data_IF_809352107756
#
_entry.id   IF_809352107756
#
_cell.length_a   1.000
_cell.length_b   1.000
_cell.length_c   1.000
_cell.angle_alpha   90.00
_cell.angle_beta   90.00
_cell.angle_gamma   90.00
#
_symmetry.space_group_name_H-M   'P 1'
#
loop_
_entity.id
_entity.type
_entity.pdbx_description
1 polymer ?
#
# COMPACT_ATOMS: atom_id res chain seq x y z
N UNK A 1 -5.20 7.30 9.21
CA UNK A 1 -6.36 6.77 9.20
C UNK A 1 -6.98 5.73 10.23
N UNK A 2 -7.82 5.48 10.85
CA UNK A 2 -8.39 4.58 12.22
C UNK A 2 -9.54 3.96 11.38
N UNK A 3 -9.69 2.57 11.26
CA UNK A 3 -10.56 1.55 10.84
C UNK A 3 -11.03 0.52 11.52
N UNK A 4 -12.73 0.76 11.65
CA UNK A 4 -13.33 -0.24 12.90
C UNK A 4 -12.95 -2.16 12.29
N UNK A 5 -13.15 -2.63 13.31
CA UNK A 5 -13.43 -4.44 12.79
C UNK A 5 -14.56 -4.40 11.52
N UNK A 6 -15.98 -3.79 11.83
CA UNK A 6 -16.57 -3.66 11.15
C UNK A 6 -16.60 -3.05 9.36
N UNK A 7 -15.79 -2.05 9.32
CA UNK A 7 -15.10 -1.32 8.56
C UNK A 7 -14.68 -2.37 7.41
N UNK A 8 -13.60 -2.77 7.84
CA UNK A 8 -12.62 -4.15 7.08
C UNK A 8 -13.60 -4.92 7.19
N UNK A 9 -14.52 -5.68 7.84
CA UNK A 9 -15.39 -7.00 7.36
C UNK A 9 -16.50 -6.44 6.18
N UNK A 10 -16.45 -5.41 5.88
CA UNK A 10 -17.33 -4.65 4.84
C UNK A 10 -16.76 -4.51 3.49
N UNK A 11 -15.27 -3.57 3.50
CA UNK A 11 -14.53 -3.55 2.63
C UNK A 11 -14.15 -4.87 1.71
N UNK A 12 -13.82 -5.91 2.72
CA UNK A 12 -12.96 -6.73 2.03
C UNK A 12 -13.99 -8.13 2.08
N UNK A 13 -15.41 -8.20 2.32
CA UNK A 13 -16.73 -8.89 2.64
C UNK A 13 -16.28 -10.23 3.17
N UNK A 14 -15.83 -9.95 4.63
CA UNK A 14 -15.16 -11.32 5.23
C UNK A 14 -15.96 -11.02 6.38
N UNK A 15 -15.62 -12.51 7.31
CA UNK A 15 -16.83 -12.23 8.29
C UNK A 15 -15.89 -11.73 9.79
N UNK A 16 -16.23 -11.82 11.16
CA UNK A 16 -15.42 -11.18 12.05
C UNK A 16 -16.09 -11.88 13.65
N UNK A 17 -15.93 -12.02 14.39
CA UNK A 17 -15.79 -12.31 15.92
C UNK A 17 -15.79 -11.06 16.60
N UNK A 18 -16.17 -10.57 17.82
CA UNK A 18 -16.07 -10.08 18.85
C UNK A 18 -16.42 -8.52 18.60
N UNK A 19 -16.25 -7.26 18.74
CA UNK A 19 -16.55 -6.20 19.44
C UNK A 19 -16.21 -5.01 17.80
N UNK A 20 -17.21 -4.74 17.13
CA UNK A 20 -17.16 -4.54 15.60
C UNK A 20 -16.49 -3.24 15.47
N UNK A 21 -16.72 -2.55 16.99
CA UNK A 21 -16.36 -0.69 16.99
C UNK A 21 -14.71 -0.95 17.05
N UNK A 22 -14.20 -1.85 17.27
CA UNK A 22 -12.80 -1.82 17.92
C UNK A 22 -11.97 -1.09 16.34
N UNK A 23 -11.38 0.12 16.67
CA UNK A 23 -10.38 0.51 15.94
C UNK A 23 -9.04 0.23 15.62
N UNK A 24 -8.86 0.30 14.48
CA UNK A 24 -6.98 -0.26 14.50
C UNK A 24 -6.43 0.85 13.32
N UNK A 25 -5.18 1.07 13.48
CA UNK A 25 -4.46 2.05 12.50
C UNK A 25 -3.03 1.47 12.14
N UNK A 26 -3.11 0.21 11.98
CA UNK A 26 -1.90 0.03 11.50
C UNK A 26 -1.53 -1.65 11.72
N UNK A 27 -0.71 -2.16 10.51
CA UNK A 27 -0.25 -3.29 11.07
C UNK A 27 0.83 -3.45 11.70
N UNK A 28 0.89 -5.06 11.79
CA UNK A 28 2.36 -5.44 12.77
C UNK A 28 2.63 -6.78 12.88
N UNK A 29 4.34 -7.32 13.07
CA UNK A 29 3.88 -9.08 13.54
C UNK A 29 3.36 -8.86 14.52
N UNK A 30 3.35 -9.76 15.06
CA UNK A 30 2.51 -10.62 16.29
C UNK A 30 3.54 -10.45 17.63
N UNK A 31 4.57 -10.08 17.42
CA UNK A 31 5.42 -9.80 18.18
C UNK A 31 5.74 -8.38 18.48
N UNK A 32 5.51 -7.57 17.93
CA UNK A 32 5.93 -6.25 17.75
C UNK A 32 4.49 -5.09 17.89
N UNK A 33 3.29 -6.18 18.13
CA UNK A 33 1.92 -5.41 17.87
C UNK A 33 1.65 -4.53 19.14
N UNK A 34 0.97 -3.40 18.61
CA UNK A 34 0.43 -2.59 19.86
C UNK A 34 -1.00 -3.00 19.62
N UNK A 35 -1.76 -2.41 20.83
CA UNK A 35 -3.68 -2.67 21.37
C UNK A 35 -4.05 -2.74 19.79
N UNK A 36 -3.76 -1.19 19.02
CA UNK A 36 -3.84 -0.97 17.88
C UNK A 36 -3.79 -1.68 16.49
N UNK A 37 -2.63 -2.07 16.46
CA UNK A 37 -2.77 -3.15 15.65
C UNK A 37 -3.30 -4.13 15.18
N UNK A 38 -3.47 -4.61 13.79
CA UNK A 38 -3.96 -5.63 13.24
C UNK A 38 -2.83 -6.59 12.81
N UNK A 39 -2.83 -7.49 13.40
CA UNK A 39 -1.68 -8.97 12.89
C UNK A 39 -2.72 -10.15 12.60
N UNK A 40 -1.90 -11.30 11.65
CA UNK A 40 -2.41 -12.57 11.12
C UNK A 40 -1.81 -13.50 11.94
N UNK A 41 -2.50 -14.86 11.71
CA UNK A 41 -2.48 -15.89 12.14
C UNK A 41 -2.35 -16.91 11.06
N UNK A 42 -1.12 -17.74 10.29
CA UNK A 42 -2.10 -18.41 9.52
C UNK A 42 -1.51 -20.26 9.35
N UNK A 43 -0.71 -20.59 10.74
CA UNK A 43 0.03 -21.80 11.13
C UNK A 43 0.22 -21.49 12.55
N UNK A 44 -0.22 -22.73 12.88
CA UNK A 44 -0.55 -23.77 14.14
C UNK A 44 0.72 -23.20 14.96
N UNK A 45 2.19 -23.44 14.23
CA UNK A 45 3.18 -23.05 14.92
C UNK A 45 3.35 -21.51 15.58
N UNK A 46 2.71 -20.48 15.42
CA UNK A 46 2.88 -19.79 15.73
C UNK A 46 1.78 -18.94 17.06
N UNK A 47 0.58 -20.60 17.26
CA UNK A 47 -0.38 -20.09 18.17
C UNK A 47 0.38 -19.72 19.73
N UNK A 48 1.43 -20.09 20.21
CA UNK A 48 1.88 -19.60 21.20
C UNK A 48 2.12 -18.11 21.63
N UNK A 49 2.60 -17.72 20.17
CA UNK A 49 2.90 -16.16 20.64
C UNK A 49 1.48 -15.18 20.41
N UNK A 50 0.16 -15.57 20.68
CA UNK A 50 -0.71 -15.48 20.61
C UNK A 50 -1.17 -14.69 22.37
N UNK A 51 -0.24 -15.34 23.45
CA UNK A 51 -0.39 -14.78 24.42
C UNK A 51 0.61 -13.58 24.86
N UNK A 52 1.73 -13.51 23.98
CA UNK A 52 2.68 -12.38 24.09
C UNK A 52 2.35 -10.93 22.91
N UNK A 53 1.24 -11.26 22.44
CA UNK A 53 1.12 -9.77 21.19
C UNK A 53 -0.08 -8.77 21.89
N UNK A 54 0.42 -7.63 22.06
CA UNK A 54 -0.71 -6.56 22.39
C UNK A 54 -1.83 -6.60 21.41
N UNK A 55 -1.69 -6.95 20.14
CA UNK A 55 -2.56 -7.03 19.55
C UNK A 55 -4.42 -7.27 20.05
N UNK A 56 -4.94 -6.41 19.65
CA UNK A 56 -6.75 -6.93 19.75
C UNK A 56 -7.34 -7.02 18.52
N UNK A 57 -6.51 -7.42 17.32
CA UNK A 57 -7.58 -8.13 16.08
C UNK A 57 -6.29 -8.93 15.41
N UNK A 58 -7.62 -9.65 15.11
CA UNK A 58 -6.41 -10.80 14.47
C UNK A 58 -6.73 -11.98 13.21
N UNK A 59 -6.38 -11.73 12.39
CA UNK A 59 -6.77 -12.41 11.13
C UNK A 59 -6.24 -13.36 10.81
N UNK A 60 -7.24 -14.50 10.83
CA UNK A 60 -6.93 -16.14 10.98
C UNK A 60 -8.13 -16.46 9.83
N UNK A 61 -7.62 -17.93 9.80
CA UNK A 61 -8.69 -19.04 9.63
C UNK A 61 -9.77 -19.19 10.36
N UNK A 62 -11.27 -19.93 9.98
CA UNK A 62 -11.80 -20.64 10.81
C UNK A 62 -11.72 -21.30 11.67
N UNK A 63 -10.81 -22.12 11.40
CA UNK A 63 -10.51 -23.57 12.50
C UNK A 63 -9.13 -23.20 13.52
N UNK A 64 -8.17 -21.71 13.08
CA UNK A 64 -7.49 -21.23 14.25
C UNK A 64 -8.37 -19.86 14.89
N UNK A 65 -9.31 -19.53 14.53
CA UNK A 65 -9.97 -18.79 15.72
C UNK A 65 -10.10 -19.02 16.41
N UNK A 66 -10.33 -20.20 16.96
CA UNK A 66 -10.60 -20.61 18.37
C UNK A 66 -9.54 -20.75 19.13
N UNK A 67 -8.28 -20.08 18.82
CA UNK A 67 -7.38 -20.61 19.53
C UNK A 67 -6.84 -18.63 19.72
N UNK A 68 -7.95 -17.81 19.34
CA UNK A 68 -7.87 -16.19 19.92
C UNK A 68 -8.91 -15.74 20.76
N UNK A 69 -8.79 -15.11 21.95
CA UNK A 69 -9.37 -14.56 22.70
C UNK A 69 -9.81 -12.90 22.48
N UNK A 70 -9.24 -12.71 21.41
CA UNK A 70 -9.58 -11.48 20.92
C UNK A 70 -10.49 -10.80 19.72
N UNK A 71 -10.46 -9.73 19.11
CA UNK A 71 -11.41 -9.88 17.67
C UNK A 71 -10.67 -10.44 16.71
N UNK A 72 -11.42 -11.62 15.71
CA UNK A 72 -10.97 -12.09 14.54
C UNK A 72 -11.65 -11.79 13.51
N UNK A 73 -10.83 -11.33 12.58
CA UNK A 73 -11.23 -11.27 11.28
C UNK A 73 -11.14 -12.99 10.60
N UNK A 74 -11.99 -13.26 9.63
CA UNK A 74 -11.89 -14.75 9.52
C UNK A 74 -11.65 -14.64 7.97
N UNK A 75 -10.46 -15.27 7.37
CA UNK A 75 -10.40 -15.37 6.44
C UNK A 75 -9.23 -16.87 5.32
N UNK A 76 -10.17 -17.70 4.30
CA UNK A 76 -9.56 -18.26 3.81
C UNK A 76 -8.10 -18.34 3.33
N UNK A 77 -7.55 -16.68 3.38
CA UNK A 77 -5.93 -16.60 3.28
C UNK A 77 -5.76 -15.63 4.38
N UNK A 78 -5.19 -15.89 5.25
CA UNK A 78 -5.15 -14.47 6.19
C UNK A 78 -3.94 -13.63 5.54
N UNK A 79 -2.75 -14.54 5.23
CA UNK A 79 -1.91 -13.71 4.74
C UNK A 79 -1.95 -12.64 3.44
N UNK A 80 -2.90 -12.94 2.38
CA UNK A 80 -3.30 -12.06 1.27
C UNK A 80 -4.42 -10.81 2.10
N UNK A 81 -5.17 -11.37 3.15
CA UNK A 81 -5.97 -10.12 3.72
C UNK A 81 -5.30 -9.49 4.37
N UNK A 82 -3.99 -9.68 5.44
CA UNK A 82 -3.35 -9.01 5.83
C UNK A 82 -2.92 -7.97 4.53
N UNK A 83 -1.57 -8.53 3.84
CA UNK A 83 -1.36 -7.25 2.50
C UNK A 83 -2.83 -6.67 2.11
N UNK A 84 -3.61 -6.84 1.73
CA UNK A 84 -4.41 -6.20 1.66
C UNK A 84 -4.88 -4.62 2.59
N UNK A 85 -5.11 -5.03 3.89
CA UNK A 85 -5.24 -4.55 5.17
C UNK A 85 -4.51 -3.59 4.78
N UNK A 86 -2.96 -3.80 4.81
CA UNK A 86 -1.73 -2.89 4.53
C UNK A 86 -1.94 -2.11 4.16
N UNK A 87 -2.11 -2.35 2.56
CA UNK A 87 -2.35 -1.20 1.58
C UNK A 87 -3.40 -0.43 1.98
N UNK A 88 -4.35 -0.66 2.23
CA UNK A 88 -5.78 0.52 2.68
C UNK A 88 -5.01 1.38 4.12
N UNK A 89 -4.56 0.51 5.11
CA UNK A 89 -3.72 1.45 6.22
C UNK A 89 -2.68 2.56 5.90
N UNK A 90 -2.20 1.69 4.71
CA UNK A 90 -0.66 2.70 4.72
C UNK A 90 -0.90 3.30 3.25
N UNK A 91 -1.96 3.39 2.70
CA UNK A 91 -2.52 4.14 1.48
C UNK A 91 -2.65 5.50 2.32
N UNK A 92 -1.37 6.33 2.37
CA UNK A 92 -1.62 7.71 2.27
C UNK A 92 -2.52 8.08 1.17
N UNK A 93 -3.94 7.92 1.87
CA UNK A 93 -4.74 8.93 0.17
C UNK A 93 -4.35 10.25 0.56
N UNK A 94 -3.44 11.06 0.67
CA UNK A 94 -2.83 12.25 0.69
C UNK A 94 -1.93 12.75 -0.20
N UNK A 95 -1.81 11.55 -1.29
CA UNK A 95 -1.01 11.75 -2.11
C UNK A 95 -1.44 13.22 -2.91
N UNK A 96 -0.26 14.30 -2.60
CA UNK A 96 -1.23 15.82 -3.80
C UNK A 96 -0.76 15.51 -4.81
N UNK A 97 -1.20 15.18 -5.39
CA UNK A 97 -1.06 15.33 -7.10
C UNK A 97 -0.19 16.66 -7.14
N UNK A 98 0.60 16.92 -8.25
CA UNK A 98 1.70 17.87 -8.07
C UNK A 98 2.71 17.58 -8.98
N UNK A 99 3.31 18.42 -9.89
CA UNK A 99 4.27 18.72 -10.44
C UNK A 99 5.06 19.76 -10.01
N UNK A 100 6.25 19.63 -9.38
CA UNK A 100 6.62 20.03 -8.71
C UNK A 100 7.52 21.39 -9.62
N UNK A 101 7.57 22.66 -9.29
CA UNK A 101 7.85 23.73 -10.55
C UNK A 101 9.12 23.85 -10.95
N UNK A 102 10.02 22.84 -10.42
CA UNK A 102 11.68 23.13 -10.78
C UNK A 102 11.69 21.93 -12.15
N UNK A 103 11.00 20.73 -12.31
CA UNK A 103 10.21 20.15 -13.24
C UNK A 103 10.52 20.61 -14.32
N UNK A 104 11.74 20.43 -15.53
CA UNK A 104 11.70 20.54 -17.00
C UNK A 104 10.89 19.16 -17.68
N UNK A 105 9.80 19.64 -18.57
CA UNK A 105 9.26 19.19 -18.99
C UNK A 105 9.03 19.44 -20.80
N UNK A 106 9.55 18.61 -21.77
CA UNK A 106 9.43 18.62 -22.94
C UNK A 106 7.84 18.23 -23.69
N UNK A 107 7.24 17.50 -22.63
CA UNK A 107 5.99 17.00 -23.14
C UNK A 107 5.02 18.40 -22.61
N UNK A 108 3.61 17.83 -23.45
CA UNK A 108 2.86 20.01 -23.14
C UNK A 108 1.77 18.95 -22.20
N UNK A 109 1.24 18.02 -22.08
CA UNK A 109 -0.13 17.27 -21.53
C UNK A 109 0.16 16.54 -20.49
N UNK A 110 0.68 16.58 -19.20
CA UNK A 110 0.89 16.02 -17.80
C UNK A 110 -0.85 15.71 -17.69
N UNK A 111 -0.38 13.72 -17.53
CA UNK A 111 -1.67 13.96 -16.36
C UNK A 111 -1.92 14.77 -15.09
N UNK A 112 -3.09 15.36 -14.76
CA UNK A 112 -3.40 16.22 -13.19
C UNK A 112 -3.35 15.36 -12.20
N UNK A 113 -3.31 13.82 -11.95
CA UNK A 113 -3.11 13.03 -11.43
C UNK A 113 -1.63 12.09 -11.00
N UNK A 114 -1.11 12.82 -10.80
CA UNK A 114 1.06 12.30 -11.05
C UNK A 114 1.27 13.18 -9.88
N UNK A 115 2.32 12.61 -9.21
CA UNK A 115 3.04 13.23 -8.41
C UNK A 115 4.33 13.39 -9.05
N UNK A 116 4.95 14.36 -9.22
CA UNK A 116 6.24 14.57 -10.12
C UNK A 116 7.21 15.67 -8.90
N UNK A 117 7.87 14.60 -8.39
CA UNK A 117 9.33 15.47 -7.31
C UNK A 117 9.93 16.66 -8.03
N UNK A 118 10.64 17.61 -7.34
CA UNK A 118 11.86 18.64 -7.58
C UNK A 118 13.04 17.83 -8.54
N UNK A 119 13.03 18.75 -9.19
CA UNK A 119 14.54 18.66 -10.21
C UNK A 119 14.35 16.85 -11.24
N UNK A 120 13.08 16.86 -11.69
CA UNK A 120 12.69 15.75 -12.90
C UNK A 120 12.78 16.54 -14.07
N UNK A 121 13.60 15.04 -14.85
CA UNK A 121 13.40 16.18 -16.61
C UNK A 121 12.72 14.91 -17.03
N UNK A 122 11.50 15.67 -18.15
CA UNK A 122 10.75 14.71 -18.71
C UNK A 122 11.10 15.35 -20.46
N UNK A 123 11.69 14.38 -21.32
CA UNK A 123 12.09 14.00 -22.16
C UNK A 123 10.33 14.78 -23.13
N UNK A 124 10.33 14.45 -24.70
CA UNK A 124 9.26 14.67 -25.50
C UNK A 124 8.69 13.48 -25.10
N UNK A 125 7.26 13.59 -25.83
CA UNK A 125 6.31 12.33 -26.37
C UNK A 125 6.38 11.72 -25.00
N UNK A 126 6.37 11.85 -23.73
CA UNK A 126 6.55 11.11 -22.39
C UNK A 126 4.75 11.19 -21.95
N UNK A 127 4.54 10.17 -21.58
CA UNK A 127 3.21 9.67 -21.30
C UNK A 127 3.38 8.77 -19.66
N UNK A 128 2.57 9.47 -19.22
CA UNK A 128 2.41 8.57 -17.93
C UNK A 128 1.36 9.20 -17.33
N UNK A 129 0.92 7.39 -16.73
CA UNK A 129 -0.26 7.32 -16.06
C UNK A 129 -0.80 7.73 -14.46
N UNK A 130 -2.42 7.99 -14.43
CA UNK A 130 -2.85 8.37 -13.17
C UNK A 130 -2.01 7.93 -12.14
N UNK A 131 -2.26 8.24 -10.93
CA UNK A 131 -1.43 8.07 -9.53
C UNK A 131 0.03 7.16 -9.50
N UNK A 132 0.86 7.94 -10.82
CA UNK A 132 2.00 7.70 -11.09
C UNK A 132 2.63 8.52 -9.97
N UNK A 133 4.03 8.44 -9.35
CA UNK A 133 5.60 8.81 -8.85
C UNK A 133 6.19 9.03 -9.25
N UNK A 134 6.94 10.25 -9.20
CA UNK A 134 8.26 10.01 -10.11
C UNK A 134 9.52 10.88 -9.26
N UNK A 135 10.31 10.09 -8.47
CA UNK A 135 10.94 10.79 -7.05
C UNK A 135 12.24 11.98 -7.79
N UNK A 136 12.46 12.46 -7.08
CA UNK A 136 13.47 13.66 -7.34
C UNK A 136 14.89 13.42 -8.10
N UNK A 137 15.12 14.16 -9.01
CA UNK A 137 16.32 14.03 -9.86
C UNK A 137 16.36 13.13 -11.21
N UNK A 138 15.16 12.24 -11.34
CA UNK A 138 15.33 11.05 -12.25
C UNK A 138 14.97 12.09 -13.75
N UNK A 139 15.60 10.98 -14.47
CA UNK A 139 15.29 11.38 -15.84
C UNK A 139 14.72 10.54 -16.88
N UNK A 140 14.08 10.93 -17.30
CA UNK A 140 12.95 10.49 -18.78
C UNK A 140 13.25 10.83 -19.77
N UNK A 141 13.53 9.90 -20.74
CA UNK A 141 13.78 10.26 -21.99
C UNK A 141 12.88 10.60 -23.13
N UNK A 142 13.05 10.79 -24.19
CA UNK A 142 11.74 11.02 -25.13
C UNK A 142 11.16 9.59 -25.47
N UNK A 143 10.00 9.66 -25.89
CA UNK A 143 8.81 8.55 -25.79
C UNK A 143 8.73 7.53 -24.65
N UNK A 144 9.05 7.91 -23.97
CA UNK A 144 8.54 7.17 -22.63
C UNK A 144 7.31 6.78 -22.31
N UNK A 145 7.24 5.51 -21.98
CA UNK A 145 5.72 5.42 -21.74
C UNK A 145 5.85 4.60 -20.23
N UNK A 146 5.14 5.23 -19.23
CA UNK A 146 4.59 4.70 -17.81
C UNK A 146 3.07 4.23 -17.85
N UNK A 147 2.86 3.50 -17.44
CA UNK A 147 1.45 3.14 -16.83
C UNK A 147 0.87 3.60 -15.77
N UNK A 148 -0.10 3.53 -15.57
CA UNK A 148 -0.98 3.81 -14.17
C UNK A 148 -0.69 3.20 -13.10
N UNK A 149 -0.01 3.79 -11.83
CA UNK A 149 0.28 3.47 -10.85
C UNK A 149 1.80 3.08 -10.55
N UNK A 150 2.64 3.84 -11.30
CA UNK A 150 4.74 3.58 -11.35
C UNK A 150 4.53 4.43 -10.04
N UNK A 151 5.70 3.42 -9.25
CA UNK A 151 6.13 4.41 -8.63
C UNK A 151 7.68 4.48 -8.78
N UNK A 152 8.28 5.41 -9.38
CA UNK A 152 9.89 6.14 -9.99
C UNK A 152 10.68 6.40 -8.57
N UNK A 153 11.44 5.37 -7.77
CA UNK A 153 11.75 6.57 -7.12
C UNK A 153 13.25 7.70 -7.07
N UNK A 154 13.32 8.20 -6.13
CA UNK A 154 14.77 9.40 -7.18
C UNK A 154 15.96 8.68 -7.40
N UNK A 155 16.39 9.46 -8.54
CA UNK A 155 17.67 9.31 -9.51
C UNK A 155 17.37 7.87 -10.74
N UNK A 156 16.16 7.97 -10.88
CA UNK A 156 15.68 6.84 -11.70
C UNK A 156 16.26 7.62 -13.14
N UNK A 157 17.05 6.87 -14.01
CA UNK A 157 16.91 7.31 -15.91
C UNK A 157 16.61 6.18 -16.51
N UNK A 158 15.74 6.67 -17.13
CA UNK A 158 15.22 6.18 -18.29
C UNK A 158 15.54 6.39 -19.88
N UNK A 159 16.06 5.82 -20.57
CA UNK A 159 16.60 5.54 -21.81
C UNK A 159 15.15 6.33 -22.18
N UNK A 160 15.26 6.64 -23.65
CA UNK A 160 14.39 6.92 -24.69
C UNK A 160 13.34 5.35 -25.17
N UNK A 161 12.29 5.53 -25.53
CA UNK A 161 11.12 4.57 -25.89
C UNK A 161 11.38 3.34 -24.58
N UNK A 162 11.43 3.12 -23.65
CA UNK A 162 11.38 2.60 -21.95
C UNK A 162 9.98 2.78 -22.23
N UNK A 163 8.94 1.24 -21.84
CA UNK A 163 7.84 1.06 -21.78
C UNK A 163 7.80 0.72 -20.35
N UNK A 164 7.18 1.14 -19.40
CA UNK A 164 6.91 0.67 -17.98
C UNK A 164 5.49 -0.02 -17.80
N UNK A 165 5.18 -0.92 -17.05
CA UNK A 165 3.69 -1.55 -16.83
C UNK A 165 3.31 -1.17 -15.67
N UNK A 166 2.11 -1.37 -15.32
CA UNK A 166 1.24 -0.27 -14.30
C UNK A 166 1.66 -1.31 -12.81
N UNK A 167 1.35 -0.36 -12.10
CA UNK A 167 2.33 -0.51 -10.37
C UNK A 167 3.47 -1.43 -10.82
N UNK A 168 4.12 -0.86 -11.36
CA UNK A 168 5.59 -0.96 -11.47
C UNK A 168 6.16 -0.62 -10.43
N UNK A 169 7.39 -1.18 -9.37
CA UNK A 169 8.18 -0.57 -8.77
C UNK A 169 9.79 -0.06 -8.92
N UNK A 170 10.32 0.81 -9.36
CA UNK A 170 11.79 0.98 -9.60
C UNK A 170 12.18 2.06 -8.81
N UNK A 171 13.42 1.25 -7.63
CA UNK A 171 14.53 2.20 -7.30
C UNK A 171 15.73 2.18 -7.89
N UNK A 172 16.62 2.86 -7.81
CA UNK A 172 17.94 3.90 -8.31
C UNK A 172 18.66 2.55 -8.05
#
# INVERSE_FOLDING_TARGET
>A
MNYTVKNISKIFNVDFLGDENYSVNQVSSIINATERSIVFLSNKKFIKLLSSTKSKVIITTKELSKFCDNNVIISENPYLLFAKISQLINNENNIKYNVHSSVVSFTENLNSKILIEPNVFIGKNVEIGEESFVGSNSCIGDDVKIAKGARIFPNVTFYNNVIIGSNVIIHS
#
